data_IF_955442103282
#
_entry.id   IF_955442103282
#
_cell.length_a   1.000
_cell.length_b   1.000
_cell.length_c   1.000
_cell.angle_alpha   90.00
_cell.angle_beta   90.00
_cell.angle_gamma   90.00
#
_symmetry.space_group_name_H-M   'P 1'
#
loop_
_entity.id
_entity.type
_entity.pdbx_description
1 polymer ?
#
# COMPACT_ATOMS: atom_id res chain seq x y z
N UNK A 1 -15.62 6.32 18.35
CA UNK A 1 -16.73 6.55 17.25
C UNK A 1 -15.65 6.93 15.89
N UNK A 2 -14.65 5.66 15.54
CA UNK A 2 -13.87 5.77 14.44
C UNK A 2 -14.71 5.28 13.12
N UNK A 3 -15.43 6.17 12.55
CA UNK A 3 -16.05 6.21 11.69
C UNK A 3 -15.01 6.02 9.98
N UNK A 4 -15.11 4.50 9.49
CA UNK A 4 -14.80 4.03 8.27
C UNK A 4 -12.89 4.57 7.36
N UNK A 5 -12.48 5.36 8.56
CA UNK A 5 -11.27 6.06 7.82
C UNK A 5 -10.35 4.96 8.02
N UNK A 6 -10.51 3.87 7.78
CA UNK A 6 -9.52 2.92 7.19
C UNK A 6 -9.02 2.50 5.38
N UNK A 7 -9.75 3.09 4.90
CA UNK A 7 -9.74 3.09 2.88
C UNK A 7 -8.80 4.19 2.50
N UNK A 8 -9.34 5.64 3.52
CA UNK A 8 -7.85 6.82 3.34
C UNK A 8 -6.76 6.63 3.70
N UNK A 9 -6.73 5.75 5.12
CA UNK A 9 -5.25 5.93 5.66
C UNK A 9 -4.79 4.42 4.31
N UNK A 10 -4.91 3.33 4.32
CA UNK A 10 -4.10 2.19 3.62
C UNK A 10 -3.78 3.51 1.96
N UNK A 11 -5.02 3.95 1.75
CA UNK A 11 -4.12 4.98 0.19
C UNK A 11 -3.32 5.50 0.71
N UNK A 12 -3.28 6.40 1.69
CA UNK A 12 -1.64 7.51 2.07
C UNK A 12 -1.02 6.69 2.55
N UNK A 13 -0.81 4.89 3.14
CA UNK A 13 0.46 4.42 3.08
C UNK A 13 0.71 3.71 2.15
N UNK A 14 0.07 3.52 1.20
CA UNK A 14 0.80 3.06 -0.46
C UNK A 14 0.86 4.04 -1.14
N UNK A 15 0.68 5.22 -1.04
CA UNK A 15 1.31 6.38 -2.05
C UNK A 15 2.61 6.56 -1.30
N UNK A 16 2.70 7.15 0.01
CA UNK A 16 4.28 6.85 0.67
C UNK A 16 4.93 5.87 0.31
N UNK A 17 4.76 4.70 0.79
CA UNK A 17 5.55 3.83 -0.40
C UNK A 17 5.87 3.05 -1.42
N UNK A 18 4.87 3.90 -2.30
CA UNK A 18 5.13 3.96 -3.66
C UNK A 18 6.57 5.27 -3.85
N UNK A 19 6.53 6.46 -3.41
CA UNK A 19 7.28 7.85 -3.21
C UNK A 19 8.29 7.23 -2.71
N UNK A 20 8.48 6.41 -1.74
CA UNK A 20 9.65 6.10 -1.23
C UNK A 20 10.47 5.51 -1.63
N UNK A 21 9.99 4.70 -2.63
CA UNK A 21 10.42 3.57 -3.29
C UNK A 21 11.06 3.95 -4.68
N UNK A 22 9.98 4.89 -5.12
CA UNK A 22 10.99 5.94 -6.51
C UNK A 22 12.18 6.53 -6.15
N UNK A 23 12.26 6.95 -5.30
CA UNK A 23 13.81 7.79 -4.44
C UNK A 23 14.53 6.61 -4.45
N UNK A 24 14.27 5.50 -4.01
CA UNK A 24 15.42 4.66 -4.22
C UNK A 24 16.52 4.65 -5.50
N UNK A 25 17.56 5.44 -5.55
CA UNK A 25 18.31 5.40 -6.90
C UNK A 25 19.88 4.11 -6.15
N UNK A 26 19.55 2.85 -7.00
CA UNK A 26 20.63 1.91 -6.92
C UNK A 26 20.34 1.36 -8.54
N UNK A 27 21.14 1.21 -9.38
CA UNK A 27 21.40 0.33 -10.60
C UNK A 27 21.68 -1.37 -10.30
N UNK A 28 22.65 -1.17 -9.23
CA UNK A 28 23.41 -2.57 -8.41
C UNK A 28 22.31 -3.24 -7.49
N UNK A 29 21.87 -4.28 -8.23
CA UNK A 29 21.32 -5.58 -7.65
C UNK A 29 20.19 -4.53 -6.80
N UNK A 30 18.83 -5.78 -6.29
CA UNK A 30 18.08 -5.28 -5.35
C UNK A 30 18.30 -5.54 -4.20
N UNK A 31 18.54 -4.06 -3.83
CA UNK A 31 19.00 -4.58 -2.35
C UNK A 31 18.00 -4.49 -1.33
N UNK A 32 18.33 -5.53 -0.27
CA UNK A 32 16.85 -5.98 0.81
C UNK A 32 15.84 -5.12 1.11
N UNK A 33 16.41 -3.69 1.38
CA UNK A 33 15.43 -2.31 1.39
C UNK A 33 14.49 -2.47 0.52
N UNK A 34 14.74 -2.14 -0.82
CA UNK A 34 13.87 -2.82 -1.98
C UNK A 34 13.32 -3.51 -2.52
N UNK A 35 13.80 -4.88 -2.19
CA UNK A 35 12.90 -6.08 -1.89
C UNK A 35 11.52 -6.03 -0.95
N UNK A 36 12.11 -5.20 0.75
CA UNK A 36 10.97 -4.85 1.51
C UNK A 36 10.21 -3.56 1.10
N UNK A 37 10.15 -3.08 0.37
CA UNK A 37 9.56 -1.94 -0.06
C UNK A 37 8.44 -2.63 -1.03
N UNK A 38 9.24 -2.84 -2.22
CA UNK A 38 8.16 -3.75 -3.06
C UNK A 38 7.80 -4.75 -2.16
N UNK A 39 7.67 -6.08 -1.29
CA UNK A 39 6.73 -6.59 -0.24
C UNK A 39 5.72 -5.64 0.11
N UNK A 40 6.11 -4.61 0.92
CA UNK A 40 5.18 -3.65 1.71
C UNK A 40 4.09 -3.12 0.59
N UNK A 41 4.42 -2.66 -0.29
CA UNK A 41 3.70 -1.86 -1.31
C UNK A 41 2.73 -3.36 -2.09
N UNK A 42 3.23 -4.31 -2.28
CA UNK A 42 1.98 -5.25 -2.97
C UNK A 42 1.05 -5.61 -1.56
N UNK A 43 1.62 -5.63 -0.55
CA UNK A 43 0.74 -6.06 0.82
C UNK A 43 -0.12 -4.79 1.14
N UNK A 44 0.38 -3.75 0.57
CA UNK A 44 -0.72 -2.43 1.28
C UNK A 44 -2.12 -2.45 0.11
N UNK A 45 -1.27 -2.82 -1.04
CA UNK A 45 -2.07 -2.85 -2.37
C UNK A 45 -3.58 -4.00 -2.39
N UNK A 46 -3.16 -4.99 -2.20
CA UNK A 46 -4.06 -5.96 -1.71
C UNK A 46 -5.02 -6.04 -0.06
N UNK A 47 -4.72 -5.00 0.66
CA UNK A 47 -5.53 -4.56 2.13
C UNK A 47 -6.19 -3.55 1.11
N UNK A 48 -5.73 -2.30 0.47
CA UNK A 48 -7.08 -1.55 -0.06
C UNK A 48 -7.83 -2.40 -1.31
N UNK A 49 -7.18 -3.01 -1.80
CA UNK A 49 -8.24 -3.77 -2.61
C UNK A 49 -9.21 -5.11 -2.09
N UNK A 50 -8.77 -5.80 -1.01
CA UNK A 50 -9.88 -6.33 0.21
C UNK A 50 -10.70 -5.01 1.11
N UNK A 51 -10.32 -4.05 1.59
CA UNK A 51 -11.04 -3.12 1.88
C UNK A 51 -11.97 -2.61 1.01
N UNK A 52 -11.55 -2.44 0.05
CA UNK A 52 -12.98 -1.75 -1.37
C UNK A 52 -13.55 -2.73 -1.49
N UNK A 53 -13.56 -4.37 -1.56
CA UNK A 53 -14.49 -5.38 -2.04
C UNK A 53 -15.15 -5.49 -1.13
N UNK A 54 -14.77 -5.37 0.27
CA UNK A 54 -16.10 -5.29 1.46
C UNK A 54 -16.59 -4.17 1.80
N UNK A 55 -16.27 -3.02 1.08
CA UNK A 55 -17.31 -1.47 1.26
C UNK A 55 -18.00 -1.88 0.25
N UNK A 56 -17.85 -2.39 -0.83
CA UNK A 56 -19.08 -2.45 -2.03
C UNK A 56 -19.65 -3.47 -1.65
N UNK A 57 -19.73 -5.29 -1.23
CA UNK A 57 -20.31 -6.30 -0.40
C UNK A 57 -21.37 -5.36 0.01
N UNK A 58 -20.61 -4.59 1.19
CA UNK A 58 -21.28 -4.12 2.39
C UNK A 58 -22.45 -2.83 1.85
N UNK A 59 -22.51 -2.55 0.74
CA UNK A 59 -23.48 -1.32 0.19
C UNK A 59 -24.41 -1.98 -0.81
N UNK A 60 -24.16 -3.21 -1.20
CA UNK A 60 -24.86 -3.98 -2.03
C UNK A 60 -25.84 -4.65 -1.29
#
# INVERSE_FOLDING_TARGET
>A
MMKNRKLPIIAILLSLSIMNYSRIKGTEAIRTIEFLSIFVIGLLSGLLLLTLIEKFKNKA
#
